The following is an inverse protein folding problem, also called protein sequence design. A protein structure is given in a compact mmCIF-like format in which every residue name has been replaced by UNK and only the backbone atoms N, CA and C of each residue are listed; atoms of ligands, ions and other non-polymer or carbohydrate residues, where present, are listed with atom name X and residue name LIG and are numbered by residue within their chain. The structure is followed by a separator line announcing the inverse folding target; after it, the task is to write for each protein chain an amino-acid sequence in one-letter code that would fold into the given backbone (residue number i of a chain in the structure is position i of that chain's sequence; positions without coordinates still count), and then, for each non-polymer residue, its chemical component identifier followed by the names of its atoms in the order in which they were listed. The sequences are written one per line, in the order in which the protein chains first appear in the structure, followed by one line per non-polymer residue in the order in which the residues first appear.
data_IF_386793628579
#
_entry.id   IF_386793628579
#
_cell.length_a   1.000
_cell.length_b   1.000
_cell.length_c   1.000
_cell.angle_alpha   90.00
_cell.angle_beta   90.00
_cell.angle_gamma   90.00
#
_symmetry.space_group_name_H-M   'P 1'
#
loop_
_entity.id
_entity.type
_entity.pdbx_description
1 polymer ?
#
# COMPACT_ATOMS: atom_id res chain seq x y z
N UNK A 1 -10.03 -13.41 -13.53
CA UNK A 1 -9.36 -14.53 -14.26
C UNK A 1 -7.66 -14.06 -14.88
N UNK A 2 -6.69 -14.02 -14.16
CA UNK A 2 -5.39 -13.08 -14.16
C UNK A 2 -4.93 -14.01 -15.29
N UNK A 3 -4.46 -13.94 -16.40
CA UNK A 3 -3.82 -14.56 -17.37
C UNK A 3 -2.43 -13.60 -18.15
N UNK A 4 -1.63 -13.44 -16.89
CA UNK A 4 -0.01 -13.00 -17.05
C UNK A 4 1.17 -13.95 -16.85
N UNK A 5 2.21 -13.96 -17.49
CA UNK A 5 3.36 -14.03 -17.36
C UNK A 5 4.10 -14.51 -15.58
N UNK A 6 3.70 -15.62 -15.02
CA UNK A 6 3.46 -15.87 -13.57
C UNK A 6 5.16 -16.06 -13.46
N UNK A 7 6.03 -15.51 -12.19
CA UNK A 7 6.95 -16.19 -11.76
C UNK A 7 8.40 -16.24 -12.65
N UNK A 8 8.70 -15.06 -13.00
CA UNK A 8 9.74 -14.57 -13.30
C UNK A 8 10.67 -14.41 -12.41
N UNK A 9 11.75 -15.23 -12.26
CA UNK A 9 12.55 -15.57 -10.94
C UNK A 9 14.16 -15.44 -11.19
N UNK A 10 15.35 -14.47 -11.07
CA UNK A 10 16.24 -14.82 -11.55
C UNK A 10 16.68 -16.31 -10.26
N UNK A 11 17.82 -16.57 -10.92
CA UNK A 11 18.42 -17.33 -9.94
C UNK A 11 19.39 -16.97 -8.47
N UNK A 12 19.32 -17.77 -7.55
CA UNK A 12 19.98 -16.91 -6.29
C UNK A 12 21.30 -16.48 -6.17
N UNK A 13 21.93 -16.82 -7.47
CA UNK A 13 23.43 -16.25 -7.70
C UNK A 13 23.63 -14.77 -8.57
N UNK A 14 22.00 -14.65 -8.67
CA UNK A 14 22.30 -12.59 -9.57
C UNK A 14 22.59 -11.77 -8.42
N UNK A 15 24.08 -11.14 -8.23
CA UNK A 15 23.99 -9.54 -7.55
C UNK A 15 24.00 -8.94 -8.52
N UNK A 16 23.08 -8.37 -9.23
CA UNK A 16 23.04 -7.39 -9.85
C UNK A 16 22.07 -5.95 -9.28
N UNK A 17 22.95 -4.47 -9.42
CA UNK A 17 22.25 -3.72 -9.05
C UNK A 17 20.72 -3.29 -9.83
N UNK A 18 21.22 -3.61 -11.12
CA UNK A 18 19.85 -3.29 -12.00
C UNK A 18 19.44 -4.97 -12.39
N UNK A 19 18.00 -4.84 -12.23
CA UNK A 19 17.49 -5.82 -13.57
C UNK A 19 16.29 -5.88 -14.64
N UNK A 20 16.88 -6.12 -15.77
CA UNK A 20 15.98 -5.19 -16.93
C UNK A 20 15.32 -6.85 -17.54
N UNK A 21 14.26 -6.38 -18.03
CA UNK A 21 13.58 -7.01 -18.70
C UNK A 21 13.05 -6.56 -20.19
N UNK A 22 12.66 -7.79 -21.45
CA UNK A 22 12.30 -7.11 -22.60
C UNK A 22 10.83 -7.63 -22.45
N UNK A 23 9.84 -7.32 -22.50
CA UNK A 23 8.27 -8.18 -22.72
C UNK A 23 7.39 -8.28 -23.75
N UNK A 24 6.90 -8.61 -24.41
CA UNK A 24 5.99 -8.92 -25.72
C UNK A 24 4.52 -9.13 -25.12
N UNK A 25 3.70 -7.93 -24.69
CA UNK A 25 2.56 -8.82 -23.95
C UNK A 25 1.27 -8.51 -24.63
N UNK A 26 0.04 -9.09 -24.97
CA UNK A 26 -1.23 -8.76 -25.46
C UNK A 26 -1.70 -7.06 -24.71
N UNK A 27 -2.25 -6.02 -25.28
CA UNK A 27 -3.18 -5.15 -25.08
C UNK A 27 -4.07 -5.67 -23.48
N UNK A 28 -3.78 -5.05 -22.83
CA UNK A 28 -4.74 -5.08 -21.69
C UNK A 28 -3.65 -4.61 -20.18
N UNK A 29 -4.48 -4.54 -18.99
CA UNK A 29 -3.78 -4.31 -17.57
C UNK A 29 -2.82 -5.46 -16.80
N UNK A 30 -1.91 -5.05 -16.26
CA UNK A 30 -0.89 -5.65 -15.73
C UNK A 30 0.05 -4.99 -14.67
N UNK A 31 -0.07 -6.10 -13.42
CA UNK A 31 0.41 -5.67 -12.38
C UNK A 31 2.08 -6.19 -12.08
N UNK A 32 2.56 -5.06 -11.79
CA UNK A 32 4.39 -5.67 -11.61
C UNK A 32 4.25 -5.97 -10.11
N UNK A 33 4.52 -6.85 -10.08
CA UNK A 33 5.13 -7.19 -8.27
C UNK A 33 6.55 -6.90 -7.79
N UNK A 34 6.94 -6.39 -7.54
CA UNK A 34 8.79 -6.15 -6.95
C UNK A 34 8.69 -6.71 -5.81
N UNK A 35 9.70 -7.85 -6.08
CA UNK A 35 9.81 -8.82 -4.54
C UNK A 35 11.45 -9.23 -5.06
N UNK A 36 11.87 -9.54 -3.51
CA UNK A 36 13.25 -10.28 -3.01
C UNK A 36 13.09 -11.96 -3.39
N UNK A 37 14.66 -12.32 -3.68
CA UNK A 37 14.14 -14.03 -3.46
C UNK A 37 13.44 -14.76 -2.59
N UNK A 38 14.17 -14.20 -1.16
CA UNK A 38 14.03 -15.02 -0.44
C UNK A 38 12.44 -13.33 0.63
N UNK A 39 12.02 -14.28 1.53
CA UNK A 39 11.46 -12.97 2.35
C UNK A 39 11.95 -12.69 3.64
N UNK A 40 11.15 -11.22 3.91
CA UNK A 40 11.94 -10.60 5.17
C UNK A 40 13.74 -9.78 4.68
N UNK A 41 13.50 -9.85 3.66
CA UNK A 41 14.43 -8.63 3.08
C UNK A 41 14.50 -7.40 2.72
N UNK A 42 14.93 -6.29 3.86
CA UNK A 42 15.05 -4.93 3.40
C UNK A 42 16.17 -4.91 2.49
N UNK A 43 15.32 -3.85 1.50
CA UNK A 43 16.32 -3.16 0.18
C UNK A 43 15.35 -1.70 -0.33
N UNK A 44 15.76 -0.92 -0.77
CA UNK A 44 15.22 0.11 -1.53
C UNK A 44 15.43 -0.48 -3.22
N UNK A 45 14.00 0.12 -3.76
CA UNK A 45 14.34 -0.21 -5.21
C UNK A 45 13.31 0.89 -5.80
N UNK A 46 14.02 1.26 -7.28
CA UNK A 46 13.25 1.66 -8.25
C UNK A 46 12.56 1.33 -9.70
N UNK A 47 12.03 0.84 -9.29
CA UNK A 47 10.66 0.18 -11.03
C UNK A 47 10.60 1.82 -12.03
N UNK A 48 11.34 1.24 -13.14
CA UNK A 48 11.17 1.66 -14.21
C UNK A 48 10.45 1.17 -15.56
N UNK A 49 9.33 1.51 -16.51
CA UNK A 49 8.93 1.17 -17.32
C UNK A 49 9.07 1.89 -18.18
N UNK A 50 9.55 1.22 -19.83
CA UNK A 50 9.31 1.76 -21.05
C UNK A 50 8.54 0.78 -22.19
N UNK A 51 7.96 1.41 -22.40
CA UNK A 51 6.86 1.30 -23.70
C UNK A 51 7.23 2.06 -24.69
N UNK A 52 7.15 0.06 -25.87
CA UNK A 52 6.82 1.36 -27.48
C UNK A 52 5.83 2.33 -27.40
N UNK A 53 4.51 1.78 -27.34
CA UNK A 53 3.55 3.06 -27.20
C UNK A 53 3.34 3.61 -25.94
N UNK A 54 2.67 4.90 -26.20
CA UNK A 54 2.00 5.30 -24.47
C UNK A 54 1.53 3.89 -23.93
N UNK A 55 1.81 4.26 -22.68
CA UNK A 55 1.13 3.24 -21.94
C UNK A 55 1.11 3.56 -20.38
N UNK A 56 -0.17 4.00 -19.85
CA UNK A 56 -0.24 4.71 -18.68
C UNK A 56 0.00 3.60 -17.01
N UNK A 57 1.09 4.32 -15.95
CA UNK A 57 1.17 3.10 -15.12
C UNK A 57 1.02 4.27 -13.59
N UNK A 58 0.29 3.38 -12.86
CA UNK A 58 -0.06 3.85 -11.45
C UNK A 58 0.42 2.86 -10.33
N UNK A 59 0.70 3.31 -9.02
CA UNK A 59 1.23 2.86 -7.94
C UNK A 59 -0.11 2.39 -7.57
N UNK A 60 -0.22 1.41 -6.90
CA UNK A 60 -1.61 0.46 -6.48
C UNK A 60 -0.73 0.43 -5.41
N UNK A 61 -1.97 0.78 -4.25
CA UNK A 61 -1.56 0.52 -2.68
C UNK A 61 -3.04 1.19 -2.67
N UNK A 62 -3.32 0.93 -1.02
CA UNK A 62 -4.67 1.48 -0.30
C UNK A 62 -4.80 3.08 -0.07
N UNK A 63 -6.11 3.42 -0.53
CA UNK A 63 -5.61 4.54 0.04
C UNK A 63 -6.44 4.58 1.89
N UNK A 64 -5.46 5.74 2.69
CA UNK A 64 -5.30 5.98 3.60
C UNK A 64 -6.82 6.77 4.02
N UNK A 65 -7.70 6.16 4.74
CA UNK A 65 -9.26 6.51 4.95
C UNK A 65 -9.40 6.49 6.18
N UNK A 66 -9.76 7.48 6.98
CA UNK A 66 -10.34 7.50 8.03
C UNK A 66 -11.77 7.56 8.74
N UNK A 67 -12.32 6.32 8.37
CA UNK A 67 -13.91 6.38 8.54
C UNK A 67 -14.23 5.82 9.74
N UNK A 68 -14.79 7.18 10.45
CA UNK A 68 -15.40 6.92 11.89
C UNK A 68 -16.85 7.08 11.94
N UNK A 69 -17.08 6.71 12.69
CA UNK A 69 -18.74 6.97 13.25
C UNK A 69 -18.59 8.05 14.15
N UNK A 70 -19.17 8.96 13.45
CA UNK A 70 -19.30 10.02 14.61
C UNK A 70 -20.21 10.14 14.94
N UNK A 71 -19.78 10.03 16.62
CA UNK A 71 -21.34 9.71 17.21
C UNK A 71 -21.45 11.45 18.33
N UNK A 72 -22.66 11.51 17.76
CA UNK A 72 -23.27 12.90 17.98
C UNK A 72 -23.68 13.10 19.33
N UNK A 73 -22.91 13.38 20.40
CA UNK A 73 -22.76 13.49 21.73
C UNK A 73 -23.39 14.36 22.25
N UNK A 74 -24.32 14.35 22.69
CA UNK A 74 -24.92 15.68 23.11
C UNK A 74 -24.86 15.90 24.71
N UNK A 75 -24.92 16.99 25.41
CA UNK A 75 -24.52 16.99 27.04
C UNK A 75 -26.15 16.45 27.66
N UNK A 76 -26.91 16.03 27.20
CA UNK A 76 -27.84 15.03 28.18
C UNK A 76 -27.41 13.59 28.21
N UNK A 77 -26.53 12.72 26.75
CA UNK A 77 -26.21 11.88 26.94
C UNK A 77 -24.74 11.53 27.63
N UNK A 78 -24.80 12.65 28.50
CA UNK A 78 -22.92 12.86 29.27
C UNK A 78 -23.71 12.82 30.83
N UNK A 79 -23.55 11.84 31.29
CA UNK A 79 -23.69 10.72 32.93
C UNK A 79 -23.20 12.20 33.71
N UNK A 80 -24.23 12.34 34.54
CA UNK A 80 -23.86 13.52 35.61
C UNK A 80 -22.08 13.07 36.53
N UNK A 81 -21.96 11.77 36.75
CA UNK A 81 -21.00 11.54 37.49
C UNK A 81 -19.91 11.53 37.12
N UNK A 82 -20.03 11.73 35.58
CA UNK A 82 -18.32 12.07 34.38
C UNK A 82 -18.26 13.39 34.53
N UNK A 83 -19.29 14.11 34.73
CA UNK A 83 -19.52 15.98 34.70
C UNK A 83 -18.40 15.96 35.87
N UNK A 84 -18.72 15.31 37.08
CA UNK A 84 -18.59 15.80 38.33
C UNK A 84 -16.46 14.98 38.25
N UNK A 85 -16.74 14.07 37.74
CA UNK A 85 -15.02 13.35 37.75
C UNK A 85 -14.56 14.73 36.92
N UNK A 86 -15.16 14.94 35.77
CA UNK A 86 -14.20 15.90 34.71
C UNK A 86 -14.04 17.07 35.54
N UNK A 87 -14.57 18.14 36.57
CA UNK A 87 -14.34 19.21 37.04
C UNK A 87 -13.40 19.00 38.26
N UNK A 88 -13.27 17.08 38.64
CA UNK A 88 -12.41 17.30 39.87
C UNK A 88 -10.83 17.06 39.42
N UNK A 89 -10.79 16.52 37.96
CA UNK A 89 -9.33 16.27 37.42
C UNK A 89 -8.95 17.32 36.19
N UNK A 90 -9.48 18.12 35.64
CA UNK A 90 -9.40 18.72 34.70
C UNK A 90 -8.45 20.13 34.81
N UNK A 91 -8.10 20.29 35.89
CA UNK A 91 -7.01 21.48 36.56
C UNK A 91 -7.43 22.69 36.50
N UNK A 92 -6.73 23.64 37.46
CA UNK A 92 -7.37 25.22 37.12
C UNK A 92 -7.05 25.28 35.86
#
# INVERSE_FOLDING_TARGET
KFSGQTNIHLSKNFFLTELVYRFKLPAGEYIIVPSTFEPDKNGDFCLRVFSEKNANSTVIDDEIEGNFDETEISEDDIEPSFKKLFGQLAGN
#
